data_IF_677132238515
#
_entry.id   IF_677132238515
#
_cell.length_a   1.000
_cell.length_b   1.000
_cell.length_c   1.000
_cell.angle_alpha   90.00
_cell.angle_beta   90.00
_cell.angle_gamma   90.00
#
_symmetry.space_group_name_H-M   'P 1'
#
loop_
_entity.id
_entity.type
_entity.pdbx_description
1 polymer ?
#
# COMPACT_ATOMS: atom_id res chain seq x y z
N UNK A 1 -16.94 -1.15 -8.93
CA UNK A 1 -16.27 0.14 -9.40
C UNK A 1 -14.89 -0.22 -9.61
N UNK A 2 -13.99 0.54 -10.60
CA UNK A 2 -12.72 0.24 -11.19
C UNK A 2 -11.58 0.24 -10.11
N UNK A 3 -11.86 0.91 -8.77
CA UNK A 3 -10.98 1.02 -7.82
C UNK A 3 -11.63 0.58 -6.18
N UNK A 4 -12.51 -0.30 -6.33
CA UNK A 4 -13.22 -0.89 -4.55
C UNK A 4 -12.32 -1.48 -4.15
N UNK A 5 -12.53 -1.82 -2.60
CA UNK A 5 -11.69 -2.22 -1.73
C UNK A 5 -10.86 -3.58 -2.50
N UNK A 6 -11.67 -4.58 -2.52
CA UNK A 6 -11.39 -6.08 -2.85
C UNK A 6 -10.70 -5.96 -4.14
N UNK A 7 -10.54 -5.24 -5.48
CA UNK A 7 -9.71 -5.28 -6.43
C UNK A 7 -8.60 -4.68 -6.32
N UNK A 8 -8.35 -4.11 -5.27
CA UNK A 8 -7.06 -3.51 -4.91
C UNK A 8 -6.14 -4.22 -3.94
N UNK A 9 -6.50 -4.88 -2.76
CA UNK A 9 -6.49 -5.43 -1.86
C UNK A 9 -6.13 -6.83 -2.52
N UNK A 10 -6.93 -7.33 -3.82
CA UNK A 10 -6.74 -8.72 -4.59
C UNK A 10 -5.13 -8.13 -5.70
N UNK A 11 -5.35 -7.51 -6.08
CA UNK A 11 -4.46 -6.74 -7.26
C UNK A 11 -2.91 -6.51 -5.98
N UNK A 12 -2.68 -6.17 -5.10
CA UNK A 12 -1.78 -6.24 -3.71
C UNK A 12 -1.34 -7.66 -3.98
N UNK A 13 -1.66 -8.32 -2.94
CA UNK A 13 -1.79 -10.11 -2.75
C UNK A 13 -1.22 -10.25 -4.40
N UNK A 14 -1.89 -10.53 -5.81
CA UNK A 14 -1.22 -11.25 -6.73
C UNK A 14 0.02 -10.64 -6.89
N UNK A 15 -0.20 -9.44 -6.79
CA UNK A 15 1.61 -8.84 -7.38
C UNK A 15 2.72 -8.91 -6.42
N UNK A 16 2.45 -9.08 -4.76
CA UNK A 16 3.65 -9.81 -4.26
C UNK A 16 3.89 -11.32 -4.30
N UNK A 17 2.45 -12.13 -4.59
CA UNK A 17 2.83 -13.61 -5.09
C UNK A 17 3.90 -13.71 -6.32
N UNK A 18 3.24 -13.12 -6.88
CA UNK A 18 4.07 -13.11 -8.62
C UNK A 18 5.39 -12.43 -8.38
N UNK A 19 5.79 -11.28 -8.16
CA UNK A 19 7.03 -10.69 -7.83
C UNK A 19 8.04 -11.25 -6.70
N UNK A 20 7.41 -12.30 -5.85
CA UNK A 20 8.11 -12.59 -4.67
C UNK A 20 8.72 -13.82 -4.56
N UNK A 21 7.66 -14.69 -5.40
CA UNK A 21 7.55 -16.31 -5.45
C UNK A 21 7.81 -16.71 -7.04
N UNK A 22 7.38 -15.82 -8.23
CA UNK A 22 8.07 -15.96 -9.35
C UNK A 22 9.63 -15.34 -9.73
N UNK A 23 9.29 -13.78 -9.72
CA UNK A 23 10.15 -13.07 -10.31
C UNK A 23 11.67 -12.97 -9.35
N UNK A 24 11.35 -13.89 -7.39
CA UNK A 24 12.84 -13.61 -6.61
C UNK A 24 12.87 -12.18 -6.54
N UNK A 25 12.21 -11.06 -6.35
CA UNK A 25 12.13 -9.73 -5.98
C UNK A 25 12.20 -9.78 -4.78
N UNK A 26 12.46 -8.59 -3.68
CA UNK A 26 12.68 -8.62 -2.58
C UNK A 26 11.23 -7.76 -2.18
N UNK A 27 10.75 -7.88 -0.97
CA UNK A 27 9.55 -6.89 -0.70
C UNK A 27 9.98 -5.63 -1.06
N UNK A 28 10.88 -4.92 -0.85
CA UNK A 28 11.02 -3.48 -1.21
C UNK A 28 10.71 -3.12 -2.59
N UNK A 29 11.27 -4.15 -3.66
CA UNK A 29 11.37 -4.04 -4.67
C UNK A 29 9.64 -4.56 -5.75
N UNK A 30 9.38 -5.54 -4.83
CA UNK A 30 7.66 -6.24 -4.77
C UNK A 30 6.86 -4.86 -4.90
N UNK A 31 6.71 -3.83 -3.75
CA UNK A 31 6.38 -3.03 -3.16
C UNK A 31 6.41 -1.36 -4.55
N UNK A 32 7.89 -1.56 -4.43
CA UNK A 32 7.95 -0.06 -5.43
C UNK A 32 7.21 -0.58 -6.75
N UNK A 33 7.30 -2.46 -7.70
CA UNK A 33 7.23 -2.23 -8.71
C UNK A 33 5.21 -2.21 -8.94
N UNK A 34 4.54 -2.74 -7.72
CA UNK A 34 3.41 -2.66 -7.35
C UNK A 34 2.29 -1.05 -7.84
N UNK A 35 3.44 -0.60 -6.94
CA UNK A 35 2.97 1.33 -7.01
C UNK A 35 3.31 2.01 -8.44
N UNK A 36 4.73 1.16 -9.30
CA UNK A 36 4.77 1.93 -10.24
C UNK A 36 3.85 1.49 -11.30
N UNK A 37 3.27 0.03 -11.87
CA UNK A 37 2.32 -0.28 -12.06
C UNK A 37 0.95 0.42 -12.19
N UNK A 38 0.65 0.29 -10.62
CA UNK A 38 -0.81 1.19 -10.67
C UNK A 38 -0.60 2.81 -10.24
N UNK A 39 0.45 3.47 -10.36
CA UNK A 39 0.89 4.73 -10.16
C UNK A 39 -0.69 5.40 -10.60
N UNK A 40 -1.01 5.21 -11.90
CA UNK A 40 -2.51 5.72 -12.09
C UNK A 40 -3.74 6.04 -11.49
N UNK A 41 -3.74 4.99 -10.92
CA UNK A 41 -5.18 4.66 -9.98
C UNK A 41 -4.40 4.69 -8.41
N UNK A 42 -3.43 4.73 -8.18
CA UNK A 42 -3.07 4.75 -6.77
C UNK A 42 -2.91 6.26 -6.41
N UNK A 43 -2.99 7.53 -7.67
CA UNK A 43 -3.38 8.70 -7.68
C UNK A 43 -4.80 9.20 -7.34
N UNK A 44 -5.41 8.14 -7.79
CA UNK A 44 -6.62 8.84 -7.82
C UNK A 44 -7.73 9.44 -6.95
N UNK A 45 -7.54 8.84 -5.48
CA UNK A 45 -8.39 9.52 -4.24
C UNK A 45 -7.48 8.94 -3.08
N UNK A 46 -7.16 9.75 -2.18
CA UNK A 46 -7.26 9.93 -0.42
C UNK A 46 -7.01 8.49 -0.29
N UNK A 47 -8.21 7.44 -0.46
CA UNK A 47 -8.48 6.41 -0.32
C UNK A 47 -8.40 5.21 -1.08
N UNK A 48 -7.76 5.02 -2.41
CA UNK A 48 -7.37 4.61 -3.32
C UNK A 48 -6.10 4.41 -2.76
N UNK A 49 -5.09 5.58 -2.17
CA UNK A 49 -3.89 5.82 -1.98
C UNK A 49 -3.52 5.13 -0.70
N UNK A 50 -4.12 5.26 -0.19
CA UNK A 50 -4.31 4.64 1.41
C UNK A 50 -4.72 3.21 1.03
N UNK A 51 -5.20 2.64 0.87
CA UNK A 51 -5.72 1.32 0.15
C UNK A 51 -4.39 0.52 -0.13
N UNK A 52 -3.72 1.03 -1.32
CA UNK A 52 -2.47 0.89 -1.80
C UNK A 52 -1.50 0.59 -0.42
N UNK A 53 -1.10 1.51 -0.04
CA UNK A 53 0.60 1.72 1.10
C UNK A 53 -0.22 0.76 2.32
N UNK A 54 -1.33 0.58 2.76
CA UNK A 54 -1.92 -0.06 3.78
C UNK A 54 -1.63 -1.95 3.30
N UNK A 55 -2.59 -1.76 1.99
CA UNK A 55 -2.78 -3.17 1.58
C UNK A 55 -0.86 -4.43 1.53
N UNK A 56 0.07 -3.21 1.10
CA UNK A 56 1.18 -3.51 0.94
C UNK A 56 2.16 -3.57 2.37
N UNK A 57 1.51 -2.75 3.26
CA UNK A 57 2.36 -3.24 4.40
C UNK A 57 1.70 -4.17 4.94
N UNK A 58 0.67 -4.75 4.98
CA UNK A 58 -0.02 -5.93 5.08
C UNK A 58 0.78 -6.82 4.71
N UNK A 59 0.86 -7.26 3.39
CA UNK A 59 1.18 -8.08 2.98
C UNK A 59 3.08 -8.19 2.98
N UNK A 60 3.53 -7.21 3.19
CA UNK A 60 4.98 -7.36 4.06
C UNK A 60 5.17 -7.74 5.06
N UNK A 61 4.15 -7.41 6.13
CA UNK A 61 4.26 -7.78 7.75
C UNK A 61 4.03 -9.41 7.67
N UNK A 62 3.46 -9.90 6.72
CA UNK A 62 2.95 -11.31 7.14
C UNK A 62 4.28 -12.27 6.66
N UNK A 63 4.65 -11.70 5.71
CA UNK A 63 6.51 -11.97 5.44
C UNK A 63 7.28 -11.57 6.53
N UNK A 64 6.90 -11.29 7.56
CA UNK A 64 8.02 -10.24 8.81
C UNK A 64 8.74 -9.50 7.57
N UNK A 65 8.82 -8.42 7.04
CA UNK A 65 9.74 -7.34 6.16
C UNK A 65 8.37 -6.65 5.83
N UNK A 66 9.25 -5.01 5.89
CA UNK A 66 8.51 -3.71 5.37
C UNK A 66 9.45 -3.12 4.24
N UNK A 67 8.77 -2.70 3.50
CA UNK A 67 9.90 -1.52 2.75
C UNK A 67 9.95 -0.22 3.35
N UNK A 68 10.93 0.25 3.76
CA UNK A 68 11.36 1.49 4.26
C UNK A 68 10.87 3.07 4.03
N UNK A 69 9.89 2.94 2.64
CA UNK A 69 9.58 4.01 2.34
C UNK A 69 8.19 3.45 1.99
N UNK A 70 7.67 2.52 2.14
CA UNK A 70 6.21 2.24 3.07
C UNK A 70 6.12 2.36 4.40
N UNK A 71 7.31 1.80 5.24
CA UNK A 71 7.23 1.91 6.73
C UNK A 71 7.01 3.99 7.46
N UNK A 72 7.99 4.69 6.53
CA UNK A 72 8.20 5.66 6.85
C UNK A 72 7.29 6.51 6.05
N UNK A 73 6.23 6.40 5.65
CA UNK A 73 4.99 6.98 5.05
C UNK A 73 4.02 6.62 5.62
N UNK A 74 3.82 5.47 6.13
CA UNK A 74 2.46 4.75 6.37
C UNK A 74 1.34 5.63 7.55
N UNK A 75 1.88 6.13 8.50
CA UNK A 75 1.20 7.00 9.27
C UNK A 75 0.41 8.16 8.62
N UNK A 76 0.96 8.31 7.97
CA UNK A 76 0.58 9.85 6.88
C UNK A 76 -0.99 9.40 6.19
N UNK A 77 -1.28 7.75 5.87
CA UNK A 77 -2.21 7.20 5.10
C UNK A 77 -3.09 6.27 6.30
N UNK A 78 -3.13 6.73 7.47
CA UNK A 78 -3.97 5.96 8.58
C UNK A 78 -5.13 7.60 9.10
N UNK A 79 -5.06 8.01 8.13
CA UNK A 79 -5.62 9.52 8.69
C UNK A 79 -7.15 9.27 7.63
N UNK A 80 -8.35 8.67 8.74
CA UNK A 80 -9.74 8.31 7.65
C UNK A 80 -11.00 9.19 7.36
N UNK A 81 -10.21 10.43 8.31
CA UNK A 81 -11.12 11.70 7.88
C UNK A 81 -10.79 12.11 6.02
N UNK A 82 -10.14 11.45 5.78
CA UNK A 82 -9.80 12.01 4.40
C UNK A 82 -10.70 11.25 2.80
N UNK A 83 -11.55 10.84 3.66
CA UNK A 83 -12.34 9.72 2.56
C UNK A 83 -13.53 10.01 2.63
N UNK A 84 -14.12 11.12 2.70
CA UNK A 84 -15.03 11.45 1.86
C UNK A 84 -16.08 11.88 0.91
N UNK A 85 -14.86 11.35 -0.32
CA UNK A 85 -15.15 11.28 -1.74
C UNK A 85 -15.63 10.01 -2.24
N UNK A 86 -17.50 10.08 -1.87
CA UNK A 86 -18.55 9.39 -2.47
C UNK A 86 -18.51 7.18 -2.49
N UNK A 87 -17.57 7.25 -1.96
CA UNK A 87 -17.40 5.55 -1.82
C UNK A 87 -18.18 4.57 -0.93
N UNK A 88 -18.73 3.34 -1.23
CA UNK A 88 -19.12 2.47 -0.28
C UNK A 88 -18.70 2.54 1.23
N UNK A 89 -19.70 2.63 2.07
CA UNK A 89 -19.29 2.86 3.58
C UNK A 89 -18.68 1.58 3.77
N UNK A 90 -19.38 0.66 3.00
CA UNK A 90 -18.15 -1.31 3.52
C UNK A 90 -16.77 -0.97 2.72
N UNK A 91 -16.63 -0.41 1.94
CA UNK A 91 -15.06 -0.30 1.52
C UNK A 91 -14.45 0.30 2.70
N UNK A 92 -14.43 1.59 2.77
CA UNK A 92 -14.50 2.80 4.13
C UNK A 92 -14.11 1.42 5.42
N UNK A 93 -15.15 0.89 5.95
CA UNK A 93 -15.10 0.21 7.41
C UNK A 93 -14.12 -0.78 6.85
N UNK A 94 -13.61 -1.40 5.48
CA UNK A 94 -13.15 -2.58 5.44
C UNK A 94 -11.61 -2.34 5.47
N UNK A 95 -11.41 -0.40 4.82
CA UNK A 95 -9.73 -0.53 4.55
C UNK A 95 -9.52 0.17 6.25
N UNK A 96 -10.29 1.48 7.15
CA UNK A 96 -10.20 1.21 8.26
C UNK A 96 -9.89 -0.28 9.32
N UNK A 97 -10.48 -1.53 9.48
CA UNK A 97 -10.07 -2.61 10.19
C UNK A 97 -8.97 -2.79 9.68
N UNK A 98 -8.26 -2.92 8.24
CA UNK A 98 -7.21 -2.65 7.94
C UNK A 98 -5.77 -2.15 8.29
N UNK A 99 -6.42 -0.72 8.21
CA UNK A 99 -5.79 0.25 9.08
C UNK A 99 -5.49 -0.14 11.05
N UNK A 100 -6.15 -0.29 11.48
CA UNK A 100 -5.81 -0.81 12.36
C UNK A 100 -5.22 -2.16 12.86
N UNK A 101 -5.67 -3.40 12.28
CA UNK A 101 -4.68 -4.78 12.11
C UNK A 101 -3.52 -4.59 11.55
N UNK A 102 -2.80 -3.18 10.47
CA UNK A 102 -1.26 -2.32 10.69
C UNK A 102 -1.00 -2.16 11.60
N UNK A 103 -1.23 -1.21 12.20
CA UNK A 103 -0.74 -0.36 13.42
C UNK A 103 -0.77 -1.77 14.81
N UNK A 104 -1.84 -2.30 14.98
CA UNK A 104 -1.38 -3.49 16.06
C UNK A 104 -0.15 -4.11 15.42
N UNK A 105 0.07 -5.00 14.09
CA UNK A 105 1.38 -5.43 13.74
C UNK A 105 2.62 -4.60 13.92
N UNK A 106 2.74 -3.37 13.30
CA UNK A 106 3.68 -2.65 13.60
C UNK A 106 4.15 -2.49 15.09
N UNK A 107 3.10 -2.56 15.75
CA UNK A 107 3.59 -2.30 17.30
C UNK A 107 3.72 -3.42 17.96
N UNK A 108 3.31 -4.21 17.91
CA UNK A 108 4.19 -5.68 17.94
C UNK A 108 5.30 -5.95 17.33
N UNK A 109 5.74 -5.48 16.05
CA UNK A 109 7.00 -5.44 16.18
C UNK A 109 7.64 -7.01 15.32
N UNK A 110 8.64 -7.11 15.57
CA UNK A 110 9.31 -8.81 14.89
C UNK A 110 9.16 -9.02 13.22
N UNK A 111 9.31 -7.75 12.34
CA UNK A 111 9.66 -7.21 10.91
C UNK A 111 11.01 -6.72 11.08
N UNK A 112 11.67 -7.03 9.53
CA UNK A 112 12.71 -6.12 9.40
C UNK A 112 11.95 -5.28 8.34
N UNK A 113 13.35 -4.17 8.45
CA UNK A 113 12.77 -2.80 7.33
C UNK A 113 14.00 -3.45 6.24
N UNK A 114 13.28 -3.64 5.32
CA UNK A 114 14.20 -3.50 3.74
C UNK A 114 14.25 -2.29 3.43
N UNK A 115 15.80 -2.12 3.07
CA UNK A 115 15.81 -0.87 2.45
C UNK A 115 15.82 -0.61 0.84
N UNK A 116 15.59 0.34 0.28
CA UNK A 116 15.08 0.51 -1.39
C UNK A 116 16.79 1.17 -1.67
N UNK A 117 16.94 0.69 -2.31
CA UNK A 117 18.26 1.45 -3.10
C UNK A 117 18.18 2.46 -4.52
N UNK A 118 16.85 2.76 -4.46
CA UNK A 118 16.88 3.76 -5.49
C UNK A 118 15.22 4.30 -5.90
N UNK A 119 15.01 5.15 -4.87
CA UNK A 119 13.33 5.48 -4.67
C UNK A 119 12.80 6.48 -5.41
N UNK A 120 13.90 7.03 -6.33
CA UNK A 120 13.57 8.58 -6.72
C UNK A 120 12.27 8.01 -7.83
N UNK A 121 12.05 6.87 -8.33
CA UNK A 121 11.06 6.54 -9.49
C UNK A 121 9.43 6.97 -8.11
N UNK A 122 9.68 6.23 -7.21
CA UNK A 122 8.76 6.10 -6.33
C UNK A 122 8.49 7.35 -5.93
N UNK A 123 9.32 8.42 -5.25
CA UNK A 123 8.89 9.44 -4.90
C UNK A 123 8.43 10.29 -5.99
N UNK A 124 8.87 10.59 -7.59
CA UNK A 124 8.09 11.08 -8.36
C UNK A 124 6.94 10.26 -8.66
N UNK A 125 6.40 9.58 -8.25
CA UNK A 125 5.13 8.52 -8.92
C UNK A 125 4.39 9.56 -7.44
N UNK A 126 4.29 9.24 -6.12
CA UNK A 126 3.96 9.66 -4.78
C UNK A 126 3.88 11.40 -4.93
N UNK A 127 4.56 12.11 -5.30
CA UNK A 127 4.55 13.46 -6.01
C UNK A 127 3.16 14.41 -6.95
N UNK A 128 3.09 12.98 -7.77
CA UNK A 128 1.88 14.01 -9.05
C UNK A 128 0.55 13.99 -8.28
N UNK A 129 0.02 14.64 -8.67
CA UNK A 129 -1.31 15.32 -8.61
C UNK A 129 -2.42 14.64 -8.67
N UNK A 130 -3.50 14.45 -7.57
CA UNK A 130 -4.26 13.41 -7.75
C UNK A 130 -4.94 14.13 -9.48
N UNK A 131 -5.86 13.28 -10.00
CA UNK A 131 -6.26 13.29 -11.32
C UNK A 131 -7.75 13.10 -11.37
N UNK A 132 -7.99 14.61 -10.69
CA UNK A 132 -9.47 15.03 -10.37
C UNK A 132 -10.01 16.07 -11.31
#
# INVERSE_FOLDING_TARGET
MINSYERIKNSVAYGFEEYIDEEGLTVAQASAKILEEEARRLNYSPFTKSLYFVSIALEGLKSKQIADFIFNRLEGYFNIEDFEDSRDQKDIDQLCSDIELCKEMLKKGGYEIIETENTGRIEYILSLPSDF
#
